data_IF_596018372308
#
_entry.id   IF_596018372308
#
_cell.length_a   1.000
_cell.length_b   1.000
_cell.length_c   1.000
_cell.angle_alpha   90.00
_cell.angle_beta   90.00
_cell.angle_gamma   90.00
#
_symmetry.space_group_name_H-M   'P 1'
#
loop_
_entity.id
_entity.type
_entity.pdbx_description
1 polymer ?
#
# COMPACT_ATOMS: atom_id res chain seq x y z
N UNK A 1 -59.96 -19.40 -19.74
CA UNK A 1 -59.18 -18.65 -18.58
C UNK A 1 -58.13 -18.66 -18.31
N UNK A 2 -57.48 -17.79 -18.68
CA UNK A 2 -55.51 -17.35 -18.81
C UNK A 2 -55.66 -16.67 -17.08
N UNK A 3 -54.63 -17.47 -16.36
CA UNK A 3 -54.68 -17.37 -14.95
C UNK A 3 -52.75 -16.08 -15.25
N UNK A 4 -52.62 -14.99 -15.28
CA UNK A 4 -52.00 -13.92 -15.15
C UNK A 4 -50.97 -14.31 -14.10
N UNK A 5 -49.82 -14.89 -14.20
CA UNK A 5 -48.37 -14.66 -13.23
C UNK A 5 -47.94 -13.15 -13.06
N UNK A 6 -48.15 -12.91 -11.93
CA UNK A 6 -47.68 -11.49 -11.44
C UNK A 6 -46.28 -12.10 -11.13
N UNK A 7 -45.26 -11.66 -11.80
CA UNK A 7 -43.63 -11.61 -11.41
C UNK A 7 -43.60 -10.37 -10.30
N UNK A 8 -43.38 -10.50 -9.44
CA UNK A 8 -42.63 -9.90 -8.10
C UNK A 8 -41.43 -9.52 -8.45
N UNK A 9 -41.08 -8.34 -9.39
CA UNK A 9 -39.81 -7.45 -9.11
C UNK A 9 -39.64 -6.56 -7.81
N UNK A 10 -38.79 -7.71 -6.92
CA UNK A 10 -38.79 -6.97 -5.69
C UNK A 10 -37.14 -6.10 -6.11
N UNK A 11 -37.41 -4.66 -5.70
CA UNK A 11 -36.05 -3.81 -5.82
C UNK A 11 -34.94 -4.43 -5.36
N UNK A 12 -34.26 -4.70 -6.01
CA UNK A 12 -32.39 -4.53 -5.68
C UNK A 12 -32.26 -3.65 -4.30
N UNK A 13 -31.89 -3.81 -3.54
CA UNK A 13 -31.64 -2.64 -2.28
C UNK A 13 -30.17 -2.43 -2.68
N UNK A 14 -29.68 -1.43 -3.22
CA UNK A 14 -28.57 -1.20 -3.69
C UNK A 14 -28.11 -1.00 -2.19
N UNK A 15 -27.10 -1.47 -1.37
CA UNK A 15 -26.79 -0.94 -0.25
C UNK A 15 -25.84 0.13 -0.55
N UNK A 16 -25.87 0.69 0.46
CA UNK A 16 -25.05 2.06 0.45
C UNK A 16 -23.41 1.84 0.39
N UNK A 17 -23.09 2.68 0.10
CA UNK A 17 -21.14 2.31 0.25
C UNK A 17 -20.40 2.56 1.49
N UNK A 18 -21.25 3.21 2.10
CA UNK A 18 -21.39 3.41 3.55
C UNK A 18 -21.01 2.11 4.75
N UNK A 19 -22.38 1.39 4.18
CA UNK A 19 -22.55 0.44 4.78
C UNK A 19 -21.90 -0.80 4.58
N UNK A 20 -21.30 -0.61 3.01
CA UNK A 20 -20.21 -1.77 3.22
C UNK A 20 -18.63 -1.37 4.05
N UNK A 21 -18.59 -0.61 3.62
CA UNK A 21 -17.35 0.05 4.69
C UNK A 21 -17.02 -0.27 5.55
N UNK A 22 -18.58 -0.39 6.40
CA UNK A 22 -18.45 -0.57 7.95
C UNK A 22 -18.78 -2.46 8.13
N UNK A 23 -19.53 -2.92 7.52
CA UNK A 23 -19.55 -4.39 7.43
C UNK A 23 -17.98 -4.80 7.31
N UNK A 24 -17.53 -4.34 6.07
CA UNK A 24 -15.40 -4.85 6.22
C UNK A 24 -15.00 -4.31 7.27
N UNK A 25 -15.29 -3.39 7.70
CA UNK A 25 -14.58 -3.05 8.87
C UNK A 25 -14.80 -3.75 9.97
N UNK A 26 -15.78 -4.20 10.38
CA UNK A 26 -16.46 -5.15 11.54
C UNK A 26 -15.75 -6.47 11.12
N UNK A 27 -16.16 -6.63 10.34
CA UNK A 27 -15.54 -8.11 9.46
C UNK A 27 -14.39 -8.40 10.13
N UNK A 28 -13.26 -7.37 9.56
CA UNK A 28 -11.46 -7.10 9.20
C UNK A 28 -11.37 -7.34 11.02
N UNK A 29 -12.11 -6.30 11.85
CA UNK A 29 -11.71 -6.34 12.95
C UNK A 29 -12.27 -7.59 14.29
N UNK A 30 -12.45 -8.15 13.67
CA UNK A 30 -13.25 -9.85 14.14
C UNK A 30 -12.63 -10.83 13.64
N UNK A 31 -11.88 -10.28 12.52
CA UNK A 31 -10.96 -11.99 11.84
C UNK A 31 -9.52 -12.17 12.91
N UNK A 32 -9.98 -13.87 13.00
CA UNK A 32 -8.94 -14.06 13.56
C UNK A 32 -8.11 -15.33 11.91
N UNK A 33 -6.79 -14.67 11.95
CA UNK A 33 -6.13 -15.25 11.06
C UNK A 33 -4.99 -16.57 11.63
N UNK A 34 -4.50 -17.40 10.87
CA UNK A 34 -3.65 -18.20 11.77
C UNK A 34 -2.02 -16.80 11.30
N UNK A 35 -1.17 -17.72 12.54
CA UNK A 35 0.42 -16.95 12.58
C UNK A 35 1.03 -16.59 11.06
N UNK A 36 1.77 -15.73 10.67
CA UNK A 36 1.78 -15.78 9.22
C UNK A 36 1.18 -14.94 8.23
N UNK A 37 -0.05 -14.95 8.69
CA UNK A 37 -1.08 -14.42 7.63
C UNK A 37 -1.67 -12.57 8.32
N UNK A 38 -1.92 -12.11 7.24
CA UNK A 38 -2.15 -10.52 7.38
C UNK A 38 -3.46 -10.34 6.85
N UNK A 39 -4.25 -9.14 6.98
CA UNK A 39 -5.63 -8.57 5.70
C UNK A 39 -5.38 -7.54 6.06
N UNK A 40 -5.70 -6.51 4.96
CA UNK A 40 -6.03 -5.37 4.41
C UNK A 40 -7.17 -5.35 3.78
N UNK A 41 -7.70 -4.18 3.91
CA UNK A 41 -9.39 -3.57 3.37
C UNK A 41 -8.90 -2.55 2.16
N UNK A 42 -8.63 -3.10 0.96
CA UNK A 42 -8.44 -2.47 -0.40
C UNK A 42 -9.65 -2.36 -1.34
N UNK A 43 -9.90 -1.16 -1.59
CA UNK A 43 -11.20 -0.70 -2.90
C UNK A 43 -12.33 -1.53 -2.68
N UNK A 44 -12.62 -1.99 -0.90
CA UNK A 44 -14.36 -2.82 -1.24
C UNK A 44 -13.68 -4.15 -0.96
N UNK A 45 -12.58 -4.44 -0.69
CA UNK A 45 -12.47 -6.01 -0.13
C UNK A 45 -11.44 -6.04 1.14
N UNK A 46 -11.50 -7.23 1.82
CA UNK A 46 -10.46 -7.67 2.50
C UNK A 46 -9.59 -8.71 1.93
N UNK A 47 -8.42 -8.45 1.97
CA UNK A 47 -7.29 -9.20 0.55
C UNK A 47 -7.01 -10.15 2.36
N UNK A 48 -6.59 -11.22 2.22
CA UNK A 48 -5.66 -12.04 3.46
C UNK A 48 -4.93 -12.44 2.65
N UNK A 49 -3.46 -12.31 2.81
CA UNK A 49 -2.07 -12.56 2.04
C UNK A 49 -0.82 -13.66 3.02
N UNK A 50 -0.60 -14.28 2.82
CA UNK A 50 0.42 -14.80 3.94
C UNK A 50 1.51 -13.47 3.84
N UNK A 51 2.76 -13.69 5.28
CA UNK A 51 3.75 -12.99 5.32
C UNK A 51 4.86 -13.35 3.81
N UNK A 52 5.30 -12.29 3.16
CA UNK A 52 6.50 -12.65 1.84
C UNK A 52 7.30 -13.56 2.16
N UNK A 53 7.68 -14.00 0.69
CA UNK A 53 8.97 -15.08 0.27
C UNK A 53 10.35 -14.11 0.71
N UNK A 54 11.35 -15.09 0.68
CA UNK A 54 12.29 -14.53 1.55
C UNK A 54 12.98 -13.29 0.51
N UNK A 55 12.97 -13.29 -0.95
CA UNK A 55 13.78 -12.62 -1.77
C UNK A 55 12.74 -10.84 -1.52
N UNK A 56 11.46 -11.05 -1.08
CA UNK A 56 10.46 -9.92 -0.99
C UNK A 56 11.18 -9.27 -0.08
N UNK A 57 11.08 -10.21 1.70
CA UNK A 57 11.80 -9.16 2.20
C UNK A 57 13.17 -9.37 2.83
N UNK A 58 14.20 -9.80 1.76
CA UNK A 58 15.24 -8.97 1.35
C UNK A 58 15.11 -7.37 1.16
N UNK A 59 14.65 -7.35 0.06
CA UNK A 59 14.22 -6.08 -0.47
C UNK A 59 13.63 -4.73 0.74
N UNK A 60 12.94 -5.41 0.94
CA UNK A 60 11.75 -4.69 2.24
C UNK A 60 13.01 -3.96 3.16
N UNK A 61 13.75 -5.72 3.73
CA UNK A 61 14.92 -4.75 4.78
C UNK A 61 15.93 -4.16 4.68
N UNK A 62 16.40 -4.27 3.22
CA UNK A 62 17.49 -3.33 2.85
C UNK A 62 16.92 -2.16 2.55
N UNK A 63 15.68 -1.78 2.17
CA UNK A 63 15.33 -0.60 1.65
C UNK A 63 14.92 0.15 3.20
N UNK A 64 14.35 -0.36 4.41
CA UNK A 64 14.13 0.18 5.71
C UNK A 64 15.45 0.36 6.10
N UNK A 65 16.05 -0.72 6.13
CA UNK A 65 17.36 -0.24 6.69
C UNK A 65 18.42 0.90 6.21
N UNK A 66 18.15 0.48 4.93
CA UNK A 66 19.29 2.04 4.64
C UNK A 66 17.90 3.88 4.71
N UNK A 67 17.01 3.20 4.51
CA UNK A 67 15.95 4.36 4.62
C UNK A 67 16.15 4.92 6.26
N UNK A 68 15.99 4.57 7.21
CA UNK A 68 16.01 4.49 8.34
C UNK A 68 17.46 5.10 9.06
N UNK A 69 18.77 4.75 8.48
CA UNK A 69 19.64 5.24 8.27
C UNK A 69 19.98 7.04 7.71
N UNK A 70 19.15 6.65 6.11
CA UNK A 70 19.25 8.51 5.96
C UNK A 70 18.43 9.23 6.95
N UNK A 71 17.47 9.00 7.38
CA UNK A 71 16.48 9.38 8.12
C UNK A 71 17.00 9.66 9.30
N UNK A 72 17.96 9.05 10.14
CA UNK A 72 18.39 9.17 11.29
C UNK A 72 19.15 10.55 11.61
N UNK A 73 18.57 10.94 12.25
CA UNK A 73 18.98 12.42 13.41
C UNK A 73 17.92 13.74 12.72
N UNK A 74 16.77 12.74 12.02
CA UNK A 74 15.65 13.96 11.36
C UNK A 74 13.96 13.65 12.40
N UNK A 75 13.49 14.60 12.14
CA UNK A 75 12.02 13.81 12.92
C UNK A 75 11.05 12.97 12.41
N UNK A 76 12.01 12.32 11.66
CA UNK A 76 11.66 11.09 10.67
C UNK A 76 12.14 9.52 10.76
N UNK A 77 10.97 8.25 11.17
CA UNK A 77 11.60 7.17 11.42
C UNK A 77 11.18 6.11 9.64
N UNK A 78 11.44 5.32 9.38
CA UNK A 78 10.75 4.26 8.35
C UNK A 78 10.45 3.15 9.51
N UNK A 79 9.37 2.77 9.07
CA UNK A 79 7.91 1.55 10.02
C UNK A 79 8.02 0.64 9.10
N UNK A 80 7.70 -0.56 9.53
CA UNK A 80 6.91 -1.42 8.63
C UNK A 80 5.80 -2.37 9.50
N UNK A 81 4.97 -3.32 9.41
CA UNK A 81 4.23 -4.32 10.18
C UNK A 81 3.36 -3.34 11.07
N UNK A 82 2.65 -1.95 10.38
CA UNK A 82 1.68 -1.55 11.01
C UNK A 82 0.90 -0.98 10.04
N UNK A 83 -0.08 -1.39 10.86
CA UNK A 83 -1.58 -0.52 10.15
C UNK A 83 -1.83 0.70 9.64
N UNK A 84 -1.95 1.30 8.37
CA UNK A 84 -1.88 2.60 7.97
C UNK A 84 -4.21 2.84 7.60
N UNK A 85 -4.43 3.45 8.32
CA UNK A 85 -5.72 3.48 8.29
C UNK A 85 -6.40 5.11 7.83
N UNK A 86 -6.73 4.87 6.84
CA UNK A 86 -8.13 6.20 5.98
C UNK A 86 -9.58 6.06 5.99
N UNK A 87 -10.58 6.13 7.04
CA UNK A 87 -11.46 5.67 7.25
C UNK A 87 -11.50 4.58 7.77
N UNK A 88 -12.65 3.98 6.98
CA UNK A 88 -12.34 2.38 6.81
C UNK A 88 -11.93 1.55 5.77
N UNK A 89 -10.48 1.92 5.75
CA UNK A 89 -9.81 0.80 4.74
C UNK A 89 -8.17 0.96 5.29
N UNK A 90 -7.85 -0.05 5.40
CA UNK A 90 -6.88 -0.49 6.04
C UNK A 90 -5.23 -1.15 5.11
N UNK A 91 -4.59 -0.36 5.14
CA UNK A 91 -3.45 -1.08 4.08
C UNK A 91 -2.32 -1.24 5.25
N UNK A 92 -1.41 -2.58 4.94
CA UNK A 92 -0.40 -3.12 5.88
C UNK A 92 1.11 -2.67 4.82
N UNK A 93 1.50 -1.31 4.73
CA UNK A 93 2.71 -1.26 3.57
C UNK A 93 4.16 -1.95 4.07
N UNK A 94 4.57 -2.58 3.06
CA UNK A 94 6.09 -2.79 3.45
C UNK A 94 6.59 -1.93 4.01
N UNK A 95 7.41 -0.78 3.98
CA UNK A 95 7.78 0.11 4.45
C UNK A 95 6.80 1.58 3.98
N UNK A 96 7.17 2.41 5.37
CA UNK A 96 6.50 3.37 5.08
C UNK A 96 6.92 4.49 6.31
N UNK A 97 7.27 5.64 6.13
CA UNK A 97 7.67 7.10 6.93
C UNK A 97 6.84 7.38 7.77
N UNK A 98 6.87 7.89 9.09
CA UNK A 98 5.88 8.38 9.67
C UNK A 98 7.08 9.59 10.51
N UNK A 99 6.37 10.70 11.09
CA UNK A 99 7.20 11.28 12.46
C UNK A 99 7.30 11.15 13.81
N UNK A 100 8.32 10.94 13.97
CA UNK A 100 8.73 10.15 15.86
C UNK A 100 8.58 11.27 16.72
N UNK A 101 8.09 12.26 16.61
CA UNK A 101 7.84 13.30 17.44
C UNK A 101 6.37 13.51 17.54
N UNK A 102 5.62 12.44 17.20
CA UNK A 102 3.88 12.37 17.56
C UNK A 102 3.13 12.33 18.58
N UNK A 103 3.71 11.64 19.87
CA UNK A 103 3.61 11.41 21.04
C UNK A 103 2.31 10.30 21.21
N UNK A 104 2.05 9.79 20.03
CA UNK A 104 0.85 9.34 19.43
C UNK A 104 -0.87 9.76 18.89
N UNK A 105 -0.12 10.77 18.50
CA UNK A 105 -1.26 11.75 18.21
C UNK A 105 -1.79 11.25 17.01
N UNK A 106 -1.16 10.40 16.11
CA UNK A 106 -1.91 10.03 14.65
C UNK A 106 -1.82 8.40 14.97
N UNK A 107 -1.71 8.06 15.92
CA UNK A 107 -2.39 7.03 16.34
C UNK A 107 -4.29 6.87 16.67
N UNK A 108 -4.44 5.54 15.97
CA UNK A 108 -5.69 5.91 16.16
C UNK A 108 -6.35 5.67 17.30
N UNK A 109 -7.76 6.06 17.29
CA UNK A 109 -8.22 6.28 18.92
C UNK A 109 -8.44 4.80 19.15
N UNK A 110 -8.65 3.35 18.88
CA UNK A 110 -8.45 2.42 19.03
C UNK A 110 -7.51 1.51 18.58
N UNK A 111 -5.94 2.18 18.41
CA UNK A 111 -5.08 1.67 18.57
C UNK A 111 -4.57 0.73 17.29
N UNK A 112 -5.47 0.72 16.62
CA UNK A 112 -5.28 -0.44 15.42
C UNK A 112 -4.27 -0.04 15.01
N UNK A 113 -3.76 1.46 14.72
CA UNK A 113 -2.70 2.26 13.49
C UNK A 113 -2.53 3.15 13.54
N UNK A 114 -2.12 3.74 12.23
CA UNK A 114 -1.68 5.07 12.15
C UNK A 114 -2.53 5.75 11.07
N UNK A 115 -3.20 6.91 11.19
CA UNK A 115 -3.84 7.77 10.41
C UNK A 115 -2.80 8.09 9.01
N UNK A 116 -3.30 7.58 7.84
CA UNK A 116 -3.04 7.95 6.62
C UNK A 116 -2.38 9.38 6.36
N UNK A 117 -3.25 9.98 6.66
CA UNK A 117 -2.81 11.55 6.89
C UNK A 117 -1.71 12.00 6.92
N UNK A 118 -0.77 11.04 8.24
CA UNK A 118 0.64 11.92 8.84
C UNK A 118 1.58 10.71 8.14
N UNK A 119 1.31 9.88 6.86
CA UNK A 119 2.31 9.24 5.98
C UNK A 119 2.34 9.77 5.13
N UNK A 120 3.93 10.32 5.15
CA UNK A 120 4.48 11.32 3.65
C UNK A 120 4.88 10.34 2.95
N UNK A 121 5.47 8.88 3.08
CA UNK A 121 5.68 7.98 1.84
C UNK A 121 5.44 6.72 1.96
N UNK A 122 5.22 6.28 1.37
CA UNK A 122 4.48 4.56 1.39
C UNK A 122 5.45 3.80 0.36
N UNK A 123 6.23 2.82 0.27
CA UNK A 123 6.70 1.61 -0.19
C UNK A 123 5.68 0.53 0.05
N UNK A 124 6.07 -0.35 -2.02
CA UNK A 124 5.12 -1.68 -1.91
C UNK A 124 6.48 -2.76 -2.44
N UNK A 125 7.02 -3.41 -2.03
CA UNK A 125 7.82 -4.33 -2.90
C UNK A 125 6.87 -5.24 -3.80
N UNK A 126 6.61 -5.94 -4.82
CA UNK A 126 5.27 -6.48 -5.50
C UNK A 126 5.91 -7.87 -4.97
N UNK A 127 4.71 -8.89 -4.60
CA UNK A 127 5.30 -9.99 -4.68
C UNK A 127 4.81 -11.22 -6.19
N UNK A 128 5.00 -12.27 -5.93
CA UNK A 128 4.69 -12.96 -7.13
C UNK A 128 3.51 -12.90 -7.28
N UNK A 129 2.56 -13.44 -7.95
CA UNK A 129 0.69 -14.09 -8.69
C UNK A 129 0.56 -13.03 -9.22
N UNK A 130 -0.31 -13.11 -9.97
CA UNK A 130 -1.25 -12.37 -10.32
C UNK A 130 -2.04 -11.35 -9.77
N UNK A 131 -2.99 -11.93 -8.75
CA UNK A 131 -3.52 -10.88 -8.36
C UNK A 131 -2.82 -9.74 -7.32
N UNK A 132 -1.56 -10.21 -6.88
CA UNK A 132 -1.01 -9.98 -5.59
C UNK A 132 -0.35 -8.40 -6.22
N UNK A 133 -0.04 -8.70 -7.73
CA UNK A 133 0.56 -7.68 -8.71
C UNK A 133 -0.60 -6.55 -9.29
N UNK A 134 -1.68 -7.50 -9.39
CA UNK A 134 -2.65 -6.25 -9.65
C UNK A 134 -3.50 -5.48 -8.28
N UNK A 135 -3.01 -5.86 -7.12
CA UNK A 135 -2.93 -5.11 -5.93
C UNK A 135 -2.02 -3.90 -5.68
N UNK A 136 -0.90 -4.29 -5.98
CA UNK A 136 -0.32 -3.01 -5.70
C UNK A 136 0.25 -2.44 -6.78
N UNK A 137 0.08 -2.60 -7.96
CA UNK A 137 0.51 -1.99 -9.23
C UNK A 137 -0.89 -1.09 -9.46
N UNK A 138 -1.81 -1.31 -9.09
CA UNK A 138 -3.15 -0.73 -9.71
C UNK A 138 -3.89 -0.36 -8.17
N UNK A 139 -4.64 -1.13 -7.47
CA UNK A 139 -5.25 -0.91 -6.10
C UNK A 139 -4.95 0.05 -5.41
N UNK A 140 -3.67 -0.63 -4.59
CA UNK A 140 -2.68 0.18 -3.60
C UNK A 140 -2.55 1.22 -4.68
N UNK A 141 -1.88 1.56 -5.05
CA UNK A 141 -2.10 2.95 -6.05
C UNK A 141 -3.02 3.89 -5.98
N UNK A 142 -4.07 3.56 -6.40
CA UNK A 142 -5.57 4.16 -6.04
C UNK A 142 -5.75 4.82 -5.01
N UNK A 143 -5.60 3.59 -3.68
CA UNK A 143 -6.26 3.62 -2.53
C UNK A 143 -5.22 5.09 -1.94
N UNK A 144 -3.87 4.79 -2.04
CA UNK A 144 -2.71 5.69 -1.63
C UNK A 144 -2.74 7.24 -2.45
N UNK A 145 -3.04 7.36 -3.54
CA UNK A 145 -3.92 8.69 -4.17
C UNK A 145 -4.53 9.08 -3.67
N UNK A 146 -6.28 8.04 -2.80
CA UNK A 146 -7.16 8.82 -2.59
C UNK A 146 -6.99 9.35 -1.40
N UNK A 147 -5.71 8.59 -0.56
CA UNK A 147 -5.83 9.04 0.91
C UNK A 147 -5.25 10.15 0.89
N UNK A 148 -4.61 10.82 -0.28
CA UNK A 148 -3.49 11.91 -0.15
C UNK A 148 -2.03 11.64 0.11
N UNK A 149 -1.70 10.14 0.28
CA UNK A 149 -0.02 9.76 0.40
C UNK A 149 1.18 10.63 -0.79
N UNK A 150 1.66 11.53 0.12
CA UNK A 150 2.20 12.81 -1.54
C UNK A 150 3.40 11.28 -2.50
N UNK A 151 3.95 10.75 -1.51
CA UNK A 151 4.99 9.84 -2.36
C UNK A 151 4.43 7.99 -2.03
N UNK A 152 4.49 7.55 -3.19
CA UNK A 152 4.25 6.18 -3.26
C UNK A 152 5.51 5.10 -4.15
N UNK A 153 6.22 4.68 -3.40
CA UNK A 153 7.21 3.59 -4.42
C UNK A 153 6.38 2.37 -4.50
N UNK A 154 6.84 2.24 -5.80
CA UNK A 154 6.69 0.44 -6.09
C UNK A 154 8.19 -0.32 -6.49
N UNK A 155 8.23 -0.74 -6.07
CA UNK A 155 9.58 -1.83 -6.55
C UNK A 155 9.39 -3.44 -7.24
N UNK A 156 9.20 -3.60 -8.03
CA UNK A 156 8.87 -4.41 -8.68
C UNK A 156 9.50 -5.46 -9.53
N UNK A 157 10.07 -6.55 -9.30
CA UNK A 157 10.39 -7.58 -9.49
C UNK A 157 9.86 -8.47 -10.82
N UNK A 158 8.89 -8.30 -10.90
CA UNK A 158 8.17 -8.73 -12.35
C UNK A 158 7.54 -8.15 -13.10
N UNK A 159 7.70 -6.81 -13.38
CA UNK A 159 8.10 -5.92 -14.60
C UNK A 159 9.17 -5.80 -15.40
N UNK A 160 9.20 -6.68 -16.58
CA UNK A 160 10.47 -6.53 -17.75
C UNK A 160 11.47 -7.02 -16.70
N UNK A 161 12.62 -6.38 -16.35
CA UNK A 161 13.94 -6.83 -15.65
C UNK A 161 14.29 -6.61 -14.08
N UNK A 162 12.88 -6.07 -13.74
CA UNK A 162 12.85 -5.40 -12.27
C UNK A 162 12.65 -3.99 -12.98
N UNK A 163 11.37 -3.22 -11.71
CA UNK A 163 11.42 -2.12 -11.78
C UNK A 163 11.24 -1.22 -10.88
N UNK A 164 11.96 0.46 -10.65
CA UNK A 164 11.21 1.09 -9.34
C UNK A 164 10.24 2.30 -10.11
N UNK A 165 9.24 2.18 -9.64
CA UNK A 165 8.59 3.31 -9.84
C UNK A 165 8.26 4.15 -8.75
N UNK A 166 8.88 5.55 -8.86
CA UNK A 166 8.64 6.71 -7.85
C UNK A 166 7.44 8.04 -8.16
N UNK A 167 6.07 7.68 -7.29
CA UNK A 167 4.80 8.10 -8.05
C UNK A 167 4.60 10.02 -6.85
N UNK A 168 4.10 10.88 -7.34
CA UNK A 168 4.39 12.12 -6.65
C UNK A 168 3.02 12.48 -7.24
N UNK A 169 2.79 13.31 -6.35
CA UNK A 169 2.04 14.41 -6.43
C UNK A 169 0.26 13.77 -6.88
N UNK A 170 -0.24 13.30 -5.78
CA UNK A 170 -1.30 12.69 -5.82
C UNK A 170 -2.92 13.58 -5.93
N UNK A 171 -4.12 13.31 -6.52
CA UNK A 171 -4.77 14.08 -7.19
C UNK A 171 -6.05 13.10 -6.43
N UNK A 172 -6.30 13.26 -4.71
CA UNK A 172 -7.67 12.47 -4.00
C UNK A 172 -8.58 11.87 -4.65
N UNK A 173 -9.49 13.43 -5.62
CA UNK A 173 -10.24 13.09 -6.56
C UNK A 173 -10.46 12.25 -7.53
N UNK A 174 -9.49 12.08 -8.12
CA UNK A 174 -9.13 11.72 -8.94
C UNK A 174 -8.58 10.02 -8.75
N UNK A 175 -8.66 9.88 -8.00
CA UNK A 175 -7.27 8.68 -7.02
C UNK A 175 -6.04 8.15 -8.18
N UNK A 176 -5.20 9.08 -8.60
CA UNK A 176 -4.23 8.79 -9.20
C UNK A 176 -3.09 9.90 -9.09
N UNK A 177 -1.66 9.33 -8.92
CA UNK A 177 -0.49 10.73 -9.07
C UNK A 177 -0.65 11.18 -10.37
N UNK A 178 0.06 12.38 -10.53
CA UNK A 178 0.44 12.88 -11.89
C UNK A 178 1.97 12.93 -12.14
N UNK A 179 2.80 12.79 -11.14
CA UNK A 179 4.10 12.84 -11.22
C UNK A 179 4.57 10.85 -11.55
N UNK A 180 5.10 10.67 -12.53
CA UNK A 180 6.05 8.92 -12.08
C UNK A 180 7.40 9.60 -12.48
N UNK A 181 8.07 8.39 -12.10
CA UNK A 181 9.39 8.49 -12.22
C UNK A 181 9.78 7.15 -12.40
N UNK A 182 9.82 6.24 -13.47
CA UNK A 182 10.24 4.92 -13.50
C UNK A 182 11.44 4.40 -13.70
N UNK A 183 12.27 3.44 -13.96
CA UNK A 183 13.67 3.38 -13.87
C UNK A 183 13.95 1.92 -13.74
N UNK A 184 14.40 0.88 -14.61
CA UNK A 184 14.93 -0.59 -14.63
C UNK A 184 16.00 -0.65 -13.16
N UNK A 185 15.94 -1.92 -12.67
CA UNK A 185 16.99 -2.41 -11.77
C UNK A 185 18.38 -2.37 -12.65
N UNK A 186 19.72 -1.82 -11.61
CA UNK A 186 20.63 -1.70 -12.39
C UNK A 186 20.72 0.27 -12.57
N UNK A 187 19.71 0.75 -12.62
CA UNK A 187 19.58 2.47 -12.16
C UNK A 187 19.12 2.69 -10.94
N UNK A 188 19.89 4.09 -10.61
CA UNK A 188 19.53 4.82 -9.47
C UNK A 188 17.91 5.81 -9.68
N UNK A 189 17.54 5.35 -9.19
CA UNK A 189 16.59 6.44 -8.75
C UNK A 189 16.04 6.91 -7.27
N UNK A 190 16.17 8.96 -7.45
CA UNK A 190 16.28 9.49 -6.17
C UNK A 190 14.80 9.79 -6.23
N UNK A 191 14.26 9.78 -4.56
CA UNK A 191 13.04 10.32 -4.13
C UNK A 191 13.01 12.12 -4.01
N UNK A 192 12.35 12.19 -4.87
CA UNK A 192 12.23 13.93 -5.40
C UNK A 192 11.29 14.57 -4.53
N UNK A 193 10.43 14.63 -3.12
CA UNK A 193 10.05 15.19 -1.89
C UNK A 193 9.94 14.46 -0.78
N UNK A 194 9.45 15.34 -0.02
CA UNK A 194 9.11 15.13 1.21
C UNK A 194 10.14 15.04 2.24
N UNK A 195 10.00 13.48 3.85
CA UNK A 195 11.19 13.54 4.33
C UNK A 195 12.19 12.64 3.98
N UNK A 196 12.07 11.97 3.15
CA UNK A 196 12.77 11.70 2.36
C UNK A 196 13.74 12.12 0.97
N UNK A 197 13.45 13.01 0.70
CA UNK A 197 13.86 13.83 -0.16
C UNK A 197 15.12 13.40 -0.09
N UNK A 198 15.65 13.01 -1.76
CA UNK A 198 16.94 12.49 -1.91
C UNK A 198 18.25 11.60 -1.38
N UNK A 199 16.95 10.61 -0.80
CA UNK A 199 17.17 9.11 -0.46
C UNK A 199 17.22 8.40 -2.07
N UNK A 200 18.40 7.76 -2.22
CA UNK A 200 18.44 6.96 -3.50
C UNK A 200 18.16 5.41 -3.45
N UNK A 201 17.39 4.88 -4.63
CA UNK A 201 17.02 3.36 -4.34
C UNK A 201 17.91 2.80 -5.58
N UNK A 202 19.14 2.27 -5.50
CA UNK A 202 20.21 1.32 -6.51
C UNK A 202 19.91 -0.10 -6.45
N UNK A 203 20.88 -0.61 -7.26
CA UNK A 203 20.95 -1.60 -7.27
C UNK A 203 21.85 -2.48 -5.30
N UNK A 204 22.14 -1.49 -4.70
CA UNK A 204 22.41 -2.34 -3.56
C UNK A 204 20.91 -2.58 -2.57
N UNK A 205 19.84 -1.72 -2.98
CA UNK A 205 18.36 -2.25 -2.41
C UNK A 205 17.80 -3.19 -3.11
N UNK A 206 17.64 -3.28 -4.30
CA UNK A 206 16.80 -4.05 -5.20
C UNK A 206 18.00 -5.13 -5.91
N UNK A 207 19.01 -5.35 -5.61
CA UNK A 207 19.54 -6.19 -6.54
C UNK A 207 19.43 -6.05 -7.71
N UNK A 208 21.01 -6.71 -8.96
CA UNK A 208 20.69 -6.71 -9.95
C UNK A 208 19.54 -6.75 -10.93
N UNK A 209 19.69 -6.37 -12.04
CA UNK A 209 18.57 -6.59 -13.31
C UNK A 209 18.20 -8.03 -13.16
N UNK A 210 16.72 -8.07 -13.45
CA UNK A 210 15.95 -9.44 -12.97
C UNK A 210 16.38 -10.49 -14.82
N UNK A 211 16.83 -11.56 -14.41
CA UNK A 211 16.72 -12.32 -15.77
C UNK A 211 15.14 -12.25 -16.27
N UNK A 212 14.82 -12.31 -17.58
CA UNK A 212 13.35 -12.15 -18.06
C UNK A 212 12.83 -13.49 -18.06
N UNK A 213 11.92 -13.47 -17.34
CA UNK A 213 10.96 -14.78 -16.70
C UNK A 213 10.30 -15.20 -18.54
N UNK A 214 10.40 -15.76 -19.10
CA UNK A 214 10.39 -16.36 -20.43
C UNK A 214 8.74 -16.69 -20.20
#
# INVERSE_FOLDING_TARGET
MTALAHEHDAPEAKMPHQDLDEVLWQAWKAMELPEGYRAEIVEGFIEVSPTGRYSHSRIVNRLRDRLSAFLAGSEYAARQDVNVIHGRKVWIPDVFVLSEDDDGQYVTEDGLGVDASAVPLVVEVVPPGHDSTARDRVRKRRAYARAGIPVYVLVDDYDGHGTVSVLTSPIPGEARYTGELRVQYGSEVVIPEGPAKGFVIDEAITGPPRNAIG
#
